data_IF_105222925545
#
_entry.id   IF_105222925545
#
_cell.length_a   1.000
_cell.length_b   1.000
_cell.length_c   1.000
_cell.angle_alpha   90.00
_cell.angle_beta   90.00
_cell.angle_gamma   90.00
#
_symmetry.space_group_name_H-M   'P 1'
#
loop_
_entity.id
_entity.type
_entity.pdbx_description
1 polymer ?
#
# COMPACT_ATOMS: atom_id res chain seq x y z
N UNK A 1 -12.03 9.58 -7.86
CA UNK A 1 -10.85 9.14 -9.11
C UNK A 1 -10.69 7.94 -8.80
N UNK A 2 -10.10 6.75 -9.99
CA UNK A 2 -9.73 5.82 -10.14
C UNK A 2 -8.22 5.49 -9.20
N UNK A 3 -8.57 4.70 -8.40
CA UNK A 3 -7.12 4.17 -7.62
C UNK A 3 -7.00 2.43 -8.27
N UNK A 4 -6.09 2.25 -8.75
CA UNK A 4 -6.01 0.72 -9.47
C UNK A 4 -4.59 0.17 -8.61
N UNK A 5 -4.96 -1.34 -8.55
CA UNK A 5 -4.48 -2.13 -8.09
C UNK A 5 -3.50 -2.64 -8.93
N UNK A 6 -2.07 -3.29 -8.50
CA UNK A 6 -1.62 -4.94 -9.23
C UNK A 6 -2.23 -6.23 -8.04
N UNK A 7 -2.16 -7.31 -9.30
CA UNK A 7 -2.53 -8.35 -8.49
C UNK A 7 -1.64 -8.90 -8.21
N UNK A 8 -0.29 -8.93 -8.50
CA UNK A 8 0.93 -10.03 -8.47
C UNK A 8 2.35 -8.71 -8.00
N UNK A 9 2.70 -9.15 -7.47
CA UNK A 9 4.22 -8.29 -7.55
C UNK A 9 5.07 -8.14 -8.87
N UNK A 10 5.63 -7.37 -8.80
CA UNK A 10 6.61 -6.59 -10.09
C UNK A 10 7.58 -8.13 -9.65
N UNK A 11 8.50 -8.16 -11.47
CA UNK A 11 9.49 -9.14 -10.77
C UNK A 11 10.84 -8.95 -10.22
N UNK A 12 11.04 -7.34 -10.09
CA UNK A 12 12.15 -6.68 -9.14
C UNK A 12 11.82 -7.50 -7.34
N UNK A 13 10.62 -7.52 -7.13
CA UNK A 13 10.38 -8.17 -5.58
C UNK A 13 11.32 -9.34 -5.43
N UNK A 14 11.46 -10.53 -7.03
CA UNK A 14 11.87 -11.62 -6.49
C UNK A 14 10.73 -12.65 -6.06
N UNK A 15 9.29 -12.26 -6.52
CA UNK A 15 8.18 -12.61 -5.91
C UNK A 15 7.25 -12.52 -7.58
N UNK A 16 7.64 -12.28 -8.56
CA UNK A 16 7.18 -12.32 -9.63
C UNK A 16 5.73 -13.59 -10.20
N UNK A 17 5.05 -13.37 -10.44
CA UNK A 17 3.51 -14.23 -10.36
C UNK A 17 3.50 -14.69 -8.93
N UNK A 18 3.77 -13.79 -7.80
CA UNK A 18 3.41 -13.87 -6.88
C UNK A 18 2.13 -12.66 -5.95
N UNK A 19 0.66 -13.22 -5.78
CA UNK A 19 0.02 -12.52 -5.57
C UNK A 19 -0.05 -11.52 -4.20
N UNK A 20 -0.53 -10.09 -4.59
CA UNK A 20 -0.46 -9.50 -3.93
C UNK A 20 -1.73 -9.41 -2.46
N UNK A 21 -2.92 -9.78 -2.99
CA UNK A 21 -4.13 -10.02 -2.33
C UNK A 21 -4.67 -8.82 -1.90
N UNK A 22 -4.41 -7.84 -2.82
CA UNK A 22 -4.61 -6.49 -2.28
C UNK A 22 -6.39 -6.14 -2.49
N UNK A 23 -6.96 -6.94 -3.25
CA UNK A 23 -8.56 -6.83 -3.53
C UNK A 23 -8.77 -7.36 -1.98
N UNK A 24 -8.74 -8.65 -1.59
CA UNK A 24 -9.02 -8.97 -0.25
C UNK A 24 -8.72 -8.22 1.18
N UNK A 25 -7.06 -7.56 0.86
CA UNK A 25 -7.11 -6.73 1.90
C UNK A 25 -7.58 -5.98 2.09
N UNK A 26 -8.18 -4.79 0.78
CA UNK A 26 -8.69 -3.53 0.73
C UNK A 26 -10.19 -3.68 1.56
N UNK A 27 -10.84 -4.98 1.01
CA UNK A 27 -12.09 -4.93 1.04
C UNK A 27 -12.35 -5.51 2.69
N UNK A 28 -11.57 -6.24 2.91
CA UNK A 28 -11.25 -6.32 4.56
C UNK A 28 -11.08 -5.27 5.22
N UNK A 29 -10.60 -4.43 5.09
CA UNK A 29 -10.09 -3.11 5.95
C UNK A 29 -11.00 -1.97 5.66
N UNK A 30 -12.53 -2.07 4.35
CA UNK A 30 -13.63 -1.69 4.16
C UNK A 30 -14.64 -2.02 5.21
N UNK A 31 -14.63 -3.40 5.23
CA UNK A 31 -16.13 -4.15 5.82
C UNK A 31 -15.61 -3.71 7.54
N UNK A 32 -14.32 -3.79 7.99
CA UNK A 32 -13.70 -3.65 9.37
C UNK A 32 -13.52 -2.39 9.86
N UNK A 33 -13.75 -1.17 8.77
CA UNK A 33 -13.83 0.28 8.84
C UNK A 33 -15.16 0.71 8.96
N UNK A 34 -16.39 -0.28 8.74
CA UNK A 34 -17.83 0.03 8.16
C UNK A 34 -18.11 0.80 7.07
N UNK A 35 -17.27 0.75 6.11
CA UNK A 35 -17.14 1.75 4.62
C UNK A 35 -17.95 0.64 3.99
N UNK A 36 -18.51 -0.52 4.04
CA UNK A 36 -19.00 -1.05 3.71
C UNK A 36 -19.77 -2.16 4.30
N UNK A 37 -21.04 -2.72 3.70
CA UNK A 37 -21.50 -4.03 4.23
C UNK A 37 -21.14 -5.43 3.87
N UNK A 38 -21.31 -6.39 4.61
CA UNK A 38 -21.47 -7.58 3.75
C UNK A 38 -21.76 -8.19 2.79
N UNK A 39 -22.83 -7.13 2.24
CA UNK A 39 -23.51 -7.73 0.96
C UNK A 39 -22.98 -7.22 0.12
N UNK A 40 -22.44 -6.16 0.13
CA UNK A 40 -21.24 -5.16 -0.99
C UNK A 40 -20.19 -6.18 -1.12
N UNK A 41 -19.59 -7.04 -0.16
CA UNK A 41 -18.54 -7.92 -0.38
C UNK A 41 -19.04 -9.15 -1.38
N UNK A 42 -20.39 -9.54 -1.02
CA UNK A 42 -20.59 -10.71 -1.75
C UNK A 42 -20.91 -10.29 -3.54
N UNK A 43 -21.87 -9.21 -2.97
CA UNK A 43 -22.16 -8.29 -4.80
C UNK A 43 -20.84 -8.05 -5.42
N UNK A 44 -19.18 -7.40 -4.77
CA UNK A 44 -18.58 -7.91 -5.48
C UNK A 44 -17.86 -9.07 -6.23
N UNK A 45 -17.64 -10.40 -5.06
CA UNK A 45 -17.16 -11.76 -5.47
C UNK A 45 -17.89 -11.96 -6.81
N UNK A 46 -19.64 -11.88 -6.82
CA UNK A 46 -20.12 -12.20 -8.06
C UNK A 46 -20.03 -11.65 -9.34
N UNK A 47 -19.90 -10.63 -9.14
CA UNK A 47 -19.65 -9.43 -9.84
C UNK A 47 -18.03 -10.02 -10.80
N UNK A 48 -17.44 -10.49 -10.09
CA UNK A 48 -15.82 -11.10 -10.40
C UNK A 48 -16.48 -11.57 -11.10
N UNK A 49 -16.83 -13.11 -11.02
CA UNK A 49 -17.31 -14.31 -11.04
C UNK A 49 -17.92 -14.75 -12.21
N UNK A 50 -18.93 -13.58 -12.88
CA UNK A 50 -19.60 -13.27 -14.03
C UNK A 50 -18.45 -12.91 -14.58
N UNK A 51 -17.83 -12.02 -14.22
CA UNK A 51 -16.88 -11.15 -15.32
C UNK A 51 -15.96 -12.15 -16.05
N UNK A 52 -15.21 -13.08 -15.31
CA UNK A 52 -13.72 -13.24 -14.98
C UNK A 52 -14.16 -14.92 -15.45
N UNK A 53 -14.86 -15.55 -14.36
CA UNK A 53 -15.15 -17.20 -14.29
C UNK A 53 -14.20 -17.53 -13.79
N UNK A 54 -14.92 -17.55 -12.36
CA UNK A 54 -13.89 -17.91 -10.78
C UNK A 54 -14.22 -16.64 -9.82
N UNK A 55 -13.43 -17.69 -8.90
CA UNK A 55 -13.46 -16.52 -7.63
C UNK A 55 -11.83 -15.88 -7.81
N UNK A 56 -12.17 -14.82 -7.25
CA UNK A 56 -10.48 -14.09 -6.35
C UNK A 56 -9.92 -15.24 -5.62
N UNK A 57 -8.97 -14.28 -5.31
CA UNK A 57 -7.77 -15.93 -4.35
C UNK A 57 -8.24 -15.62 -3.30
N UNK A 58 -8.72 -16.84 -2.47
CA UNK A 58 -9.09 -16.69 -1.05
C UNK A 58 -7.71 -17.41 -0.34
N UNK A 59 -7.35 -15.92 0.21
CA UNK A 59 -6.25 -16.13 1.41
C UNK A 59 -6.45 -16.30 2.96
N UNK A 60 -6.41 -17.00 3.95
CA UNK A 60 -6.88 -16.81 5.10
C UNK A 60 -6.18 -16.06 5.78
N UNK A 61 -5.99 -15.68 6.73
CA UNK A 61 -5.08 -14.42 8.01
C UNK A 61 -4.87 -13.75 7.02
N UNK A 62 -5.73 -12.93 6.42
CA UNK A 62 -4.86 -10.96 5.89
C UNK A 62 -5.05 -10.20 6.57
N UNK A 63 -4.02 -9.25 7.05
CA UNK A 63 -4.12 -8.06 7.57
C UNK A 63 -4.71 -6.97 6.29
N UNK A 64 -5.76 -6.30 6.85
CA UNK A 64 -6.18 -5.51 6.41
C UNK A 64 -5.65 -4.25 5.69
N UNK A 65 -5.81 -4.01 4.37
CA UNK A 65 -5.12 -2.52 4.19
C UNK A 65 -6.11 -1.16 4.51
N UNK A 66 -5.97 -0.24 5.14
CA UNK A 66 -6.50 0.68 5.57
C UNK A 66 -6.09 2.11 4.57
N UNK A 67 -5.20 2.20 3.86
CA UNK A 67 -4.48 3.36 2.91
C UNK A 67 -3.82 2.82 1.74
N UNK A 68 -3.76 3.78 1.17
CA UNK A 68 -2.24 3.48 -0.11
C UNK A 68 -1.22 4.97 -0.52
N UNK A 69 0.30 4.11 -0.82
CA UNK A 69 1.42 4.91 -0.79
C UNK A 69 1.12 5.42 -2.11
N UNK A 70 0.74 6.49 -2.72
CA UNK A 70 1.06 6.99 -4.24
C UNK A 70 2.36 8.30 -4.48
N UNK A 71 2.59 7.74 -5.42
CA UNK A 71 3.35 9.32 -6.44
C UNK A 71 2.45 9.86 -6.95
N UNK A 72 2.32 11.16 -6.44
CA UNK A 72 1.17 12.27 -6.81
C UNK A 72 1.43 13.67 -6.87
N UNK A 73 2.64 13.52 -7.87
CA UNK A 73 3.46 15.10 -8.59
C UNK A 73 2.63 15.82 -8.69
N UNK A 74 1.52 15.90 -9.33
CA UNK A 74 0.35 16.60 -9.91
C UNK A 74 -0.70 17.04 -8.74
N UNK A 75 -0.08 16.85 -7.54
CA UNK A 75 -1.33 17.09 -6.16
C UNK A 75 -2.86 16.92 -6.45
N UNK A 76 -3.22 15.44 -7.64
CA UNK A 76 -4.65 15.18 -7.65
C UNK A 76 -5.43 14.67 -6.52
N UNK A 77 -4.53 14.29 -5.42
CA UNK A 77 -5.27 13.39 -4.18
C UNK A 77 -5.67 14.61 -3.25
N UNK A 78 -6.93 14.73 -2.37
CA UNK A 78 -7.35 15.88 -1.50
C UNK A 78 -8.85 14.92 -0.86
N UNK A 79 -8.89 15.41 0.43
CA UNK A 79 -9.80 14.77 1.03
C UNK A 79 -11.36 15.54 0.67
N UNK A 80 -12.09 14.29 0.61
CA UNK A 80 -13.38 14.44 -0.42
C UNK A 80 -13.78 13.61 -1.58
N UNK A 81 -12.35 13.62 -2.33
CA UNK A 81 -12.21 12.91 -3.72
C UNK A 81 -12.86 11.54 -3.37
N UNK A 82 -13.54 11.19 -4.52
CA UNK A 82 -14.48 9.75 -4.49
C UNK A 82 -13.01 8.77 -4.87
N UNK A 83 -13.02 7.76 -4.51
CA UNK A 83 -12.10 6.82 -4.90
C UNK A 83 -13.21 5.37 -5.38
N UNK A 84 -12.29 5.14 -6.36
CA UNK A 84 -13.12 3.85 -7.30
C UNK A 84 -11.79 2.84 -7.20
N UNK A 85 -12.00 2.46 -6.55
CA UNK A 85 -11.19 0.81 -6.41
C UNK A 85 -10.95 -0.01 -7.81
N UNK A 86 -9.81 -0.31 -7.97
CA UNK A 86 -10.13 -0.96 -9.79
C UNK A 86 -8.30 -2.00 -9.77
N UNK A 87 -8.76 -2.42 -10.57
CA UNK A 87 -8.12 -3.75 -11.24
C UNK A 87 -7.69 -3.00 -12.52
N UNK A 88 -7.11 -3.86 -13.45
CA UNK A 88 -6.93 -3.83 -14.88
C UNK A 88 -6.65 -2.58 -15.96
N UNK A 89 -7.05 -1.14 -14.75
CA UNK A 89 -7.15 -0.09 -15.18
C UNK A 89 -6.54 0.61 -16.62
N UNK A 90 -7.50 0.84 -17.25
CA UNK A 90 -7.00 1.61 -18.58
C UNK A 90 -7.53 0.07 -19.83
N UNK A 91 -7.47 -1.03 -19.63
CA UNK A 91 -7.73 -2.01 -20.32
C UNK A 91 -9.95 -2.54 -20.39
N UNK A 92 -10.36 -2.79 -21.26
CA UNK A 92 -11.41 -3.98 -21.76
C UNK A 92 -11.85 -4.38 -20.33
N UNK A 93 -10.88 -5.14 -19.36
CA UNK A 93 -11.02 -5.85 -18.44
C UNK A 93 -11.01 -5.24 -17.06
N UNK A 94 -10.98 -3.70 -17.13
CA UNK A 94 -11.13 -2.87 -15.73
C UNK A 94 -11.92 -3.34 -14.95
N UNK A 95 -11.80 -4.05 -13.33
CA UNK A 95 -12.96 -4.23 -12.65
C UNK A 95 -13.40 -3.15 -11.48
N UNK A 96 -14.27 -2.62 -11.19
CA UNK A 96 -13.86 -1.80 -9.68
C UNK A 96 -14.67 -3.00 -8.32
N UNK A 97 -14.08 -3.22 -7.76
CA UNK A 97 -14.42 -4.10 -6.49
C UNK A 97 -15.04 -3.57 -5.14
N UNK A 98 -15.33 -2.55 -5.74
CA UNK A 98 -15.61 -2.18 -3.87
C UNK A 98 -16.83 -0.86 -4.42
N UNK A 99 -17.21 -0.76 -3.79
CA UNK A 99 -18.49 0.73 -3.46
C UNK A 99 -17.30 1.76 -3.53
N UNK A 100 -17.82 2.74 -4.26
CA UNK A 100 -17.00 3.84 -4.36
C UNK A 100 -17.09 4.94 -2.92
N UNK A 101 -16.13 4.58 -2.36
CA UNK A 101 -15.89 5.84 -0.57
C UNK A 101 -15.08 6.83 -0.64
N UNK A 102 -14.96 7.74 -0.11
CA UNK A 102 -14.39 9.43 0.55
C UNK A 102 -13.00 8.46 0.50
N UNK A 103 -12.37 9.64 -0.17
CA UNK A 103 -10.92 9.83 -0.12
C UNK A 103 -10.75 11.22 1.54
N UNK A 104 -11.04 10.54 2.57
CA UNK A 104 -10.59 10.94 3.93
C UNK A 104 -10.04 11.98 4.64
N UNK A 105 -9.00 12.01 4.27
CA UNK A 105 -7.50 12.38 4.49
C UNK A 105 -6.46 11.79 3.23
N UNK A 106 -5.42 13.62 3.25
CA UNK A 106 -3.76 12.69 2.83
C UNK A 106 -2.82 13.21 3.63
N UNK A 107 -1.53 12.36 3.43
CA UNK A 107 -0.72 12.56 4.33
C UNK A 107 0.33 12.93 2.84
N UNK A 108 1.49 13.48 3.47
CA UNK A 108 3.12 13.50 2.26
C UNK A 108 4.08 12.80 3.23
N UNK A 109 4.25 11.88 2.00
CA UNK A 109 5.55 11.05 2.15
C UNK A 109 6.75 10.93 1.79
N UNK A 110 7.80 10.89 2.80
CA UNK A 110 9.07 10.53 2.28
C UNK A 110 10.01 9.47 2.88
N UNK A 111 9.94 8.84 1.44
CA UNK A 111 10.89 7.22 2.00
C UNK A 111 12.47 7.49 1.28
N UNK A 112 13.13 7.56 2.25
CA UNK A 112 14.81 8.21 1.60
C UNK A 112 15.65 7.27 2.36
N UNK A 113 16.70 6.40 1.15
CA UNK A 113 17.62 5.76 1.56
C UNK A 113 19.25 6.53 1.45
N UNK A 114 19.56 6.31 2.79
CA UNK A 114 20.96 6.20 3.26
C UNK A 114 22.04 6.11 1.88
N UNK A 115 22.00 5.29 0.91
CA UNK A 115 22.67 4.65 -0.09
C UNK A 115 22.48 5.81 -1.04
N UNK A 116 21.90 7.16 -1.08
CA UNK A 116 21.29 7.62 -1.98
C UNK A 116 21.29 8.70 -1.26
N UNK A 117 21.58 9.13 0.03
CA UNK A 117 21.37 10.75 0.59
C UNK A 117 23.03 10.97 1.01
N UNK A 118 23.93 9.35 1.02
CA UNK A 118 25.49 10.11 1.84
C UNK A 118 25.18 9.96 3.06
N UNK A 119 25.78 8.67 3.89
CA UNK A 119 25.94 8.85 4.94
C UNK A 119 25.90 9.38 5.96
N UNK A 120 26.56 10.54 5.77
CA UNK A 120 26.11 11.74 6.81
C UNK A 120 25.10 12.64 6.35
N UNK A 121 24.15 12.69 5.74
CA UNK A 121 22.61 12.75 5.95
C UNK A 121 21.95 12.99 6.76
N UNK A 122 21.72 14.17 8.10
CA UNK A 122 21.15 14.23 8.97
C UNK A 122 19.65 13.55 9.18
N UNK A 123 19.45 13.70 7.82
CA UNK A 123 17.92 12.52 8.00
C UNK A 123 17.86 11.06 7.88
N UNK A 124 19.03 10.70 7.73
CA UNK A 124 19.01 9.67 7.75
C UNK A 124 19.30 8.96 9.45
N UNK A 125 18.43 8.01 9.66
CA UNK A 125 18.99 7.57 11.21
C UNK A 125 19.43 6.02 10.73
N UNK A 126 20.28 5.66 11.08
CA UNK A 126 20.91 4.22 11.08
C UNK A 126 19.78 3.88 12.37
N UNK A 127 19.25 2.81 11.63
CA UNK A 127 18.59 1.53 12.52
C UNK A 127 19.86 0.82 12.44
N UNK A 128 19.76 -0.22 13.44
CA UNK A 128 20.69 -0.76 14.22
C UNK A 128 21.70 -1.86 13.15
N UNK A 129 22.56 -2.23 13.33
CA UNK A 129 23.36 -2.85 12.13
C UNK A 129 22.37 -3.90 11.89
N UNK A 130 22.17 -4.41 11.35
CA UNK A 130 21.17 -5.98 10.60
C UNK A 130 22.29 -6.73 9.84
N UNK A 131 22.71 -7.57 10.91
CA UNK A 131 22.71 -8.78 9.65
C UNK A 131 22.04 -10.14 8.96
N UNK A 132 22.25 -9.89 7.96
CA UNK A 132 21.42 -10.60 7.45
C UNK A 132 21.98 -11.69 6.42
N UNK A 133 22.32 -13.38 6.51
CA UNK A 133 22.59 -14.03 5.50
C UNK A 133 24.26 -13.81 5.66
N UNK A 134 24.58 -13.97 7.13
CA UNK A 134 26.39 -13.40 7.22
C UNK A 134 26.86 -11.91 6.70
N UNK A 135 25.72 -11.12 6.11
CA UNK A 135 26.25 -9.83 5.70
C UNK A 135 25.64 -8.72 6.42
N UNK A 136 26.36 -7.94 6.82
CA UNK A 136 25.59 -6.14 7.63
C UNK A 136 25.32 -5.79 6.64
N UNK A 137 23.79 -5.47 6.68
CA UNK A 137 23.30 -4.43 6.00
C UNK A 137 22.83 -3.31 6.76
N UNK A 138 23.16 -2.20 6.82
CA UNK A 138 22.69 -1.00 7.21
C UNK A 138 21.71 -0.46 6.03
N UNK A 139 20.39 -1.06 6.38
CA UNK A 139 19.36 -0.35 5.61
C UNK A 139 18.64 0.97 6.26
N UNK A 140 19.67 1.93 6.03
CA UNK A 140 19.15 3.13 6.52
C UNK A 140 17.70 4.20 5.47
N UNK A 141 16.87 3.56 5.81
CA UNK A 141 15.68 4.07 5.27
C UNK A 141 14.86 4.64 5.75
N UNK A 142 14.67 5.74 5.61
CA UNK A 142 13.98 6.74 6.59
C UNK A 142 12.90 6.84 5.53
N UNK A 143 11.41 7.15 6.95
CA UNK A 143 10.44 7.27 6.00
C UNK A 143 9.65 8.31 7.32
N UNK A 144 8.86 9.09 6.58
CA UNK A 144 8.72 10.89 6.83
C UNK A 144 7.30 10.73 6.62
N UNK A 145 6.41 10.80 7.50
CA UNK A 145 5.11 11.63 7.28
C UNK A 145 4.96 12.73 7.49
N UNK A 146 4.40 13.71 6.59
CA UNK A 146 4.03 15.49 7.26
C UNK A 146 5.33 16.18 7.70
N UNK A 147 6.54 15.71 7.54
CA UNK A 147 7.74 16.43 7.90
C UNK A 147 8.21 15.29 9.04
N UNK A 148 7.01 14.50 10.22
CA UNK A 148 7.42 13.98 11.17
C UNK A 148 8.46 12.53 10.53
N UNK A 149 9.41 12.39 10.84
CA UNK A 149 10.09 11.14 10.63
C UNK A 149 9.51 10.00 12.04
N UNK A 150 8.87 8.81 11.45
CA UNK A 150 8.26 7.36 11.56
C UNK A 150 9.54 6.74 12.39
N UNK A 151 9.09 5.91 13.84
CA UNK A 151 10.24 4.98 14.13
C UNK A 151 9.52 3.94 13.71
N UNK A 152 10.80 2.59 14.03
CA UNK A 152 10.56 1.22 13.20
C UNK A 152 9.42 0.97 13.62
N UNK A 153 8.43 1.08 14.62
CA UNK A 153 7.03 0.35 14.75
C UNK A 153 5.73 1.13 14.41
N UNK A 154 6.36 2.15 14.38
CA UNK A 154 5.13 2.99 13.12
C UNK A 154 5.56 2.97 11.95
N UNK A 155 6.57 2.42 11.24
CA UNK A 155 6.44 2.02 10.17
C UNK A 155 6.24 0.56 9.88
N UNK A 156 6.91 -0.17 10.44
CA UNK A 156 5.62 -1.78 10.53
C UNK A 156 4.52 -1.73 10.27
N UNK A 157 3.49 -0.63 11.40
CA UNK A 157 2.32 -0.62 11.45
C UNK A 157 1.72 0.05 9.45
N UNK A 158 2.58 1.45 9.55
CA UNK A 158 2.62 1.95 8.19
C UNK A 158 2.12 0.71 6.72
N UNK A 159 3.69 -0.31 6.83
CA UNK A 159 3.80 -1.05 5.34
C UNK A 159 2.70 -1.87 5.42
N UNK A 160 2.13 -2.29 6.98
CA UNK A 160 1.00 -3.53 7.03
C UNK A 160 -0.27 -2.95 6.61
N UNK A 161 -0.37 -1.54 6.83
CA UNK A 161 -1.75 -1.36 6.44
C UNK A 161 -1.37 -0.32 5.17
N UNK A 162 -0.39 -0.52 4.37
CA UNK A 162 -0.35 -0.30 2.93
C UNK A 162 -0.07 -2.03 2.36
N UNK A 163 -1.09 -2.85 3.15
CA UNK A 163 -0.80 -4.44 2.08
C UNK A 163 0.33 -5.17 2.05
N UNK A 164 1.84 -4.48 2.56
CA UNK A 164 2.70 -5.71 2.83
C UNK A 164 2.80 -6.64 3.68
N UNK A 165 3.56 -8.12 3.17
CA UNK A 165 3.55 -8.51 4.63
C UNK A 165 4.75 -8.85 5.81
N UNK A 166 5.75 -7.84 5.22
CA UNK A 166 6.76 -7.52 5.86
C UNK A 166 7.35 -5.96 5.56
N UNK A 167 7.76 -5.65 6.73
CA UNK A 167 8.49 -4.00 6.27
C UNK A 167 10.28 -4.13 5.37
N UNK A 168 10.88 -5.69 5.16
CA UNK A 168 11.51 -6.01 4.09
C UNK A 168 11.03 -5.88 2.77
N UNK A 169 9.54 -6.47 2.36
CA UNK A 169 8.99 -5.94 1.42
C UNK A 169 8.27 -4.94 1.00
N UNK A 170 8.58 -4.08 1.94
CA UNK A 170 8.28 -2.54 1.87
C UNK A 170 9.37 -2.08 1.34
N UNK A 171 10.54 -2.01 1.90
CA UNK A 171 11.57 -1.25 1.40
C UNK A 171 12.20 -1.73 0.17
N UNK A 172 12.19 -3.16 -0.24
CA UNK A 172 12.21 -3.76 -1.41
C UNK A 172 11.47 -3.32 -2.39
N UNK A 173 10.31 -3.05 -2.35
CA UNK A 173 9.27 -2.53 -2.97
C UNK A 173 9.61 -0.63 -3.52
N UNK A 174 10.15 0.02 -2.27
CA UNK A 174 10.43 1.48 -2.21
C UNK A 174 11.95 1.49 -2.04
N UNK A 175 12.70 0.69 -3.33
CA UNK A 175 14.15 0.33 -2.96
C UNK A 175 15.06 1.92 -3.59
N UNK A 176 14.49 3.11 -3.74
CA UNK A 176 14.93 4.24 -4.05
C UNK A 176 13.80 5.37 -3.80
N UNK A 177 14.77 6.56 -3.47
CA UNK A 177 13.78 7.83 -2.76
C UNK A 177 12.46 8.10 -3.30
N UNK A 178 11.79 7.98 -2.33
CA UNK A 178 10.42 8.13 -3.02
C UNK A 178 9.71 9.00 -2.55
N UNK A 179 9.38 10.20 -2.88
CA UNK A 179 8.11 11.69 -2.53
C UNK A 179 6.59 11.39 -3.05
N UNK A 180 5.54 11.35 -2.56
CA UNK A 180 4.02 11.15 -2.77
C UNK A 180 3.60 11.09 -1.61
N UNK A 181 2.10 10.76 -1.40
CA UNK A 181 1.15 10.72 -0.19
C UNK A 181 0.76 9.64 -0.10
N UNK A 182 0.62 9.55 1.37
CA UNK A 182 -0.61 8.25 1.77
C UNK A 182 -2.03 8.86 1.44
N UNK A 183 -2.91 8.37 0.86
CA UNK A 183 -4.07 8.47 0.49
C UNK A 183 -5.01 7.46 1.78
N UNK A 184 -6.06 7.88 2.22
CA UNK A 184 -6.82 7.30 3.67
C UNK A 184 -8.04 7.12 3.15
N UNK A 185 -8.88 6.04 3.14
CA UNK A 185 -10.21 6.02 3.44
C UNK A 185 -10.59 5.52 4.32
N UNK A 186 -9.70 5.57 5.15
CA UNK A 186 -10.22 5.51 6.77
C UNK A 186 -9.82 6.77 7.76
N UNK A 187 -10.15 6.77 8.73
CA UNK A 187 -9.47 8.12 9.81
C UNK A 187 -8.33 7.39 10.21
N UNK A 188 -7.67 7.01 9.92
CA UNK A 188 -6.12 6.30 10.45
C UNK A 188 -5.03 7.50 9.58
N UNK A 189 -3.65 7.91 10.64
CA UNK A 189 -3.34 9.02 10.41
C UNK A 189 -2.13 8.52 11.21
N UNK A 190 -0.48 8.82 10.48
CA UNK A 190 0.73 8.36 11.08
C UNK A 190 1.45 9.74 11.46
#
# INVERSE_FOLDING_TARGET
>A
MTLGFMQTWPKEMGQADSKTYFIEKIQLGLLQSDLIKGIDYVDSLEDYRSKFGGNWHSKAHLSPKLHTIRQDSSNRWKAGNDIHFAVNGRTKNRFQFAPVVKCVSVQDIEILSAMHLGSNDPRVSYADEVEFCGEKWAYALTVIVDGKQLDRNAVEVLAANDGFESVWDFFKYFDKNFKGKLVHWTNLRY
#
